data_IF_159565807961
#
_entry.id   IF_159565807961
#
_cell.length_a   1.000
_cell.length_b   1.000
_cell.length_c   1.000
_cell.angle_alpha   90.00
_cell.angle_beta   90.00
_cell.angle_gamma   90.00
#
_symmetry.space_group_name_H-M   'P 1'
#
loop_
_entity.id
_entity.type
_entity.pdbx_description
1 polymer ?
#
# COMPACT_ATOMS: atom_id res chain seq x y z
N UNK A 1 3.84 -13.49 1.24
CA UNK A 1 4.62 -12.46 2.57
C UNK A 1 4.34 -10.59 1.94
N UNK A 2 2.63 -10.74 2.54
CA UNK A 2 1.68 -9.70 2.05
C UNK A 2 2.45 -8.30 3.80
N UNK A 3 3.14 -7.19 2.54
CA UNK A 3 3.30 -6.12 3.58
C UNK A 3 2.58 -5.02 3.33
N UNK A 4 1.36 -5.27 4.69
CA UNK A 4 0.41 -4.21 5.19
C UNK A 4 0.73 -3.47 4.86
N UNK A 5 0.91 -1.92 3.63
CA UNK A 5 1.30 -0.36 3.56
C UNK A 5 -0.01 0.46 4.04
N UNK A 6 -0.10 0.44 5.62
CA UNK A 6 -0.72 1.23 6.72
C UNK A 6 -0.59 2.96 6.10
N UNK A 7 -1.29 3.34 5.95
CA UNK A 7 -1.18 4.97 5.54
C UNK A 7 0.02 5.48 6.23
N UNK A 8 0.88 6.36 6.26
CA UNK A 8 1.80 6.99 7.58
C UNK A 8 0.62 8.21 7.93
N UNK A 9 0.01 8.44 8.58
CA UNK A 9 -0.87 9.41 8.74
C UNK A 9 -0.55 9.79 10.30
N UNK A 10 -0.07 8.53 10.99
CA UNK A 10 -0.25 8.92 12.54
C UNK A 10 1.30 9.50 13.44
N UNK A 11 1.10 10.61 14.23
CA UNK A 11 2.09 11.11 14.84
C UNK A 11 2.62 9.85 15.66
N UNK A 12 1.97 8.93 16.54
CA UNK A 12 2.16 7.77 17.27
C UNK A 12 3.44 6.80 16.22
N UNK A 13 3.08 6.84 15.17
CA UNK A 13 4.07 6.11 14.29
C UNK A 13 5.22 6.57 14.25
N UNK A 14 5.05 7.96 13.59
CA UNK A 14 7.33 9.54 13.63
C UNK A 14 7.40 9.16 15.17
N UNK A 15 6.62 9.05 16.20
CA UNK A 15 7.12 9.23 17.68
C UNK A 15 7.60 7.66 18.04
N UNK A 16 6.96 6.50 17.27
CA UNK A 16 7.39 5.04 17.71
C UNK A 16 6.42 4.64 18.71
N UNK A 17 6.03 5.19 18.95
CA UNK A 17 4.87 4.74 20.16
C UNK A 17 3.74 3.60 19.84
N UNK A 18 3.86 3.07 19.06
CA UNK A 18 3.72 1.60 18.65
C UNK A 18 4.41 0.32 19.62
N UNK A 19 5.76 1.05 19.67
CA UNK A 19 7.02 -0.18 20.00
C UNK A 19 7.62 -0.87 21.23
N UNK A 20 7.65 -1.47 21.40
CA UNK A 20 8.36 -2.35 22.20
C UNK A 20 8.89 -1.19 23.42
N UNK A 21 10.10 -0.70 22.75
CA UNK A 21 11.23 -0.20 23.31
C UNK A 21 9.84 1.57 24.04
N UNK A 22 8.89 1.97 24.00
CA UNK A 22 7.93 3.13 24.06
C UNK A 22 7.57 2.54 25.34
N UNK A 23 7.07 1.50 25.20
CA UNK A 23 6.34 0.83 26.37
C UNK A 23 7.86 0.73 28.02
N UNK A 24 9.02 0.30 27.45
CA UNK A 24 9.86 -0.05 28.53
C UNK A 24 10.32 1.55 29.02
N UNK A 25 10.32 2.63 27.79
CA UNK A 25 10.68 4.34 28.50
C UNK A 25 9.19 4.29 29.11
N UNK A 26 8.37 4.35 29.29
CA UNK A 26 6.94 4.61 30.12
C UNK A 26 6.79 3.69 30.94
N UNK A 27 7.29 2.34 31.39
CA UNK A 27 7.73 1.73 32.45
C UNK A 27 8.90 2.29 33.37
N UNK A 28 9.94 2.64 33.03
CA UNK A 28 11.26 3.58 33.69
C UNK A 28 10.87 4.69 34.25
N UNK A 29 9.70 5.58 33.50
CA UNK A 29 9.17 6.65 33.51
C UNK A 29 7.99 6.98 35.07
N UNK A 30 6.90 5.40 34.96
CA UNK A 30 6.50 5.54 36.04
C UNK A 30 7.09 4.99 36.83
N UNK A 31 8.28 4.62 36.86
CA UNK A 31 8.87 3.84 37.90
C UNK A 31 10.37 5.08 38.65
N UNK A 32 10.16 5.95 37.94
CA UNK A 32 10.63 7.18 38.42
C UNK A 32 9.77 7.96 39.07
N UNK A 33 8.72 8.26 38.87
CA UNK A 33 7.94 9.15 39.33
C UNK A 33 7.10 8.20 40.35
N UNK A 34 7.39 6.81 40.23
CA UNK A 34 7.07 6.07 41.63
C UNK A 34 8.04 6.18 42.88
N UNK A 35 9.33 6.27 42.49
CA UNK A 35 10.42 6.54 43.60
C UNK A 35 10.14 7.85 44.17
N UNK A 36 9.72 9.08 43.15
CA UNK A 36 9.93 10.57 43.80
C UNK A 36 8.67 10.77 44.64
N UNK A 37 7.73 9.76 44.17
CA UNK A 37 6.39 9.74 45.12
C UNK A 37 6.75 8.84 46.43
N UNK A 38 7.60 7.97 46.15
CA UNK A 38 8.06 7.22 47.50
C UNK A 38 8.65 7.92 48.56
N UNK A 39 9.56 8.95 47.87
CA UNK A 39 10.41 9.86 48.69
C UNK A 39 10.30 10.67 49.67
N UNK A 40 9.26 11.46 49.07
CA UNK A 40 7.95 12.32 49.33
C UNK A 40 7.06 11.32 50.42
N UNK A 41 6.90 10.63 50.09
CA UNK A 41 5.47 9.52 50.86
C UNK A 41 5.86 10.24 52.89
N UNK A 42 7.35 9.55 53.07
CA UNK A 42 7.43 9.79 54.72
C UNK A 42 7.13 11.47 55.14
N UNK A 43 6.90 12.04 54.47
CA UNK A 43 6.52 13.55 54.75
C UNK A 43 4.93 13.79 54.63
N UNK A 44 4.10 13.12 54.57
CA UNK A 44 2.50 13.21 54.54
C UNK A 44 1.66 12.60 55.23
N UNK A 45 0.59 13.63 55.72
CA UNK A 45 -0.25 13.07 56.35
C UNK A 45 -1.35 11.84 56.48
N UNK A 46 -1.71 11.97 55.09
CA UNK A 46 -2.10 10.47 54.68
C UNK A 46 -1.79 9.71 53.55
N UNK A 47 -1.69 8.47 53.56
CA UNK A 47 -0.79 7.69 52.64
C UNK A 47 -1.93 7.08 51.55
N UNK A 48 -3.30 7.60 51.49
CA UNK A 48 -4.41 7.35 50.35
C UNK A 48 -3.92 7.83 48.81
N UNK A 49 -4.06 9.81 48.96
CA UNK A 49 -3.83 10.10 48.16
C UNK A 49 -2.59 10.05 47.09
N UNK A 50 -1.11 9.56 47.40
CA UNK A 50 -0.27 9.69 46.83
C UNK A 50 -0.35 8.46 45.41
N UNK A 51 -0.66 7.23 46.25
CA UNK A 51 -0.89 5.75 44.89
C UNK A 51 -2.06 6.30 44.21
N UNK A 52 -3.21 7.41 44.50
CA UNK A 52 -4.56 7.41 43.84
C UNK A 52 -3.62 8.05 42.67
N UNK A 53 -3.03 9.34 42.90
CA UNK A 53 -2.39 10.63 42.22
C UNK A 53 -1.59 9.50 41.09
N UNK A 54 -0.94 8.50 41.69
CA UNK A 54 0.14 7.71 40.68
C UNK A 54 -0.73 6.53 39.96
N UNK A 55 -1.83 5.77 40.47
CA UNK A 55 -2.92 5.08 39.33
C UNK A 55 -3.38 5.97 38.29
N UNK A 56 -3.72 7.23 38.53
CA UNK A 56 -4.45 8.56 37.13
C UNK A 56 -3.49 8.84 36.58
N UNK A 57 -2.10 9.19 37.22
CA UNK A 57 -0.73 9.28 36.11
C UNK A 57 -0.31 7.93 35.34
N UNK A 58 -0.49 6.74 35.66
CA UNK A 58 0.16 5.33 34.81
C UNK A 58 -1.49 5.09 33.98
N UNK A 59 -2.36 5.43 34.69
CA UNK A 59 -3.53 5.06 33.65
C UNK A 59 -3.99 6.55 32.72
N UNK A 60 -3.29 7.45 32.65
CA UNK A 60 -2.60 9.08 31.98
C UNK A 60 -1.99 8.50 30.66
N UNK A 61 -0.46 7.59 30.83
CA UNK A 61 0.21 7.37 30.59
C UNK A 61 -0.36 5.74 29.31
N UNK A 62 -0.85 4.92 30.16
CA UNK A 62 -1.08 4.20 29.13
C UNK A 62 -2.28 4.56 28.11
N UNK A 63 -2.96 5.49 28.43
CA UNK A 63 -3.85 6.05 27.57
C UNK A 63 -3.49 6.47 26.48
N UNK A 64 -2.41 7.30 26.73
CA UNK A 64 -1.75 7.67 25.63
C UNK A 64 -0.66 6.86 24.78
N UNK A 65 -0.31 5.54 25.34
CA UNK A 65 0.52 4.65 24.45
C UNK A 65 -0.70 3.67 23.92
N UNK A 66 -1.85 3.32 24.26
CA UNK A 66 -2.81 2.20 24.12
C UNK A 66 -4.04 2.94 23.07
N UNK A 67 -4.02 4.10 22.90
CA UNK A 67 -5.22 4.73 22.35
C UNK A 67 -4.73 5.22 20.39
N UNK A 68 -5.17 4.58 19.65
CA UNK A 68 -5.11 4.19 18.50
C UNK A 68 -5.22 5.60 17.58
N UNK A 69 -6.28 6.52 17.55
CA UNK A 69 -6.68 7.88 16.76
C UNK A 69 -5.82 8.42 17.09
N UNK A 70 -5.58 9.25 15.92
CA UNK A 70 -4.63 10.65 15.59
C UNK A 70 -5.77 11.59 14.91
N UNK A 71 -6.38 12.52 15.62
CA UNK A 71 -6.08 13.09 16.62
C UNK A 71 -6.69 12.24 17.74
N UNK A 72 -6.32 12.42 19.22
CA UNK A 72 -7.10 12.14 20.13
C UNK A 72 -8.62 12.27 20.27
N UNK A 73 -9.39 11.22 20.38
CA UNK A 73 -10.89 11.20 20.64
C UNK A 73 -11.04 12.07 21.93
N UNK A 74 -11.84 12.81 21.84
CA UNK A 74 -12.71 14.30 22.05
C UNK A 74 -12.35 13.61 23.97
N UNK A 75 -13.50 12.47 24.63
CA UNK A 75 -13.25 12.02 25.75
C UNK A 75 -12.56 11.51 26.64
N UNK A 76 -11.04 11.05 25.51
CA UNK A 76 -10.22 11.25 26.06
C UNK A 76 -9.34 12.18 26.27
N UNK A 77 -9.22 12.83 25.18
CA UNK A 77 -8.47 14.34 25.87
C UNK A 77 -9.28 14.92 26.91
N UNK A 78 -10.67 14.75 27.46
CA UNK A 78 -11.33 15.85 28.29
C UNK A 78 -10.64 14.90 29.32
N UNK A 79 -10.64 13.11 29.38
CA UNK A 79 -10.24 12.42 30.67
C UNK A 79 -8.44 12.65 31.13
N UNK A 80 -7.38 12.96 29.86
CA UNK A 80 -6.28 13.35 29.95
C UNK A 80 -6.15 14.43 30.48
N UNK A 81 -7.14 16.09 30.17
CA UNK A 81 -6.90 16.93 30.23
C UNK A 81 -7.24 17.19 31.66
N UNK A 82 -8.06 16.42 32.49
CA UNK A 82 -8.86 16.60 33.59
C UNK A 82 -7.94 15.88 34.77
N UNK A 83 -6.87 14.83 33.79
CA UNK A 83 -5.86 14.24 35.20
C UNK A 83 -4.88 14.81 35.63
N UNK A 84 -4.64 15.96 34.76
CA UNK A 84 -3.39 16.96 35.37
C UNK A 84 -3.83 17.84 36.59
N UNK A 85 -4.94 18.46 36.32
CA UNK A 85 -5.15 19.37 37.86
C UNK A 85 -5.46 18.56 38.88
N UNK A 86 -6.23 17.07 38.57
CA UNK A 86 -6.88 15.82 39.52
C UNK A 86 -5.31 15.29 40.25
N UNK A 87 -4.39 15.12 39.55
CA UNK A 87 -3.70 14.66 40.00
C UNK A 87 -2.96 15.39 40.80
N UNK A 88 -2.85 16.85 40.46
CA UNK A 88 -2.03 18.29 41.08
C UNK A 88 -2.85 18.37 42.38
N UNK A 89 -3.92 18.72 42.25
CA UNK A 89 -4.59 18.54 43.62
C UNK A 89 -4.76 17.41 44.67
N UNK A 90 -4.37 16.40 44.46
CA UNK A 90 -4.61 15.36 45.77
C UNK A 90 -3.26 15.58 45.78
N UNK A 91 -1.94 15.70 45.04
CA UNK A 91 -0.49 15.80 45.77
C UNK A 91 -0.55 17.15 46.75
N UNK A 92 -1.25 17.73 46.18
CA UNK A 92 -1.24 19.05 46.87
C UNK A 92 -1.74 19.82 48.36
N UNK A 93 -3.11 18.42 47.99
CA UNK A 93 -3.76 18.36 49.61
C UNK A 93 -2.73 17.49 50.58
N UNK A 94 -1.82 17.10 50.65
CA UNK A 94 -1.34 16.19 51.54
C UNK A 94 -0.09 16.91 51.79
N UNK A 95 0.68 17.99 50.94
CA UNK A 95 1.53 18.69 50.66
C UNK A 95 2.02 19.28 52.14
N UNK A 96 2.74 19.22 53.09
CA UNK A 96 3.40 19.84 54.42
C UNK A 96 4.07 21.13 53.66
N UNK A 97 3.58 22.25 54.57
CA UNK A 97 3.52 23.62 54.26
C UNK A 97 4.21 24.33 55.13
N UNK A 98 5.52 24.71 54.15
CA UNK A 98 6.25 24.80 53.22
C UNK A 98 6.74 24.00 52.67
N UNK A 99 7.09 23.83 51.43
CA UNK A 99 7.41 22.10 50.25
C UNK A 99 8.43 22.35 50.56
N UNK A 100 9.54 21.36 51.26
CA UNK A 100 10.89 21.39 51.32
C UNK A 100 11.83 20.53 50.25
N UNK A 101 10.76 20.00 49.76
CA UNK A 101 11.91 19.60 48.30
C UNK A 101 10.95 19.16 46.94
N UNK A 102 12.02 19.19 45.59
CA UNK A 102 11.30 19.39 44.59
C UNK A 102 10.27 18.25 44.25
N UNK A 103 11.05 16.88 44.93
CA UNK A 103 10.15 15.69 44.79
C UNK A 103 8.62 15.70 44.93
N UNK A 104 8.79 16.36 46.42
CA UNK A 104 7.38 16.56 46.78
C UNK A 104 6.27 17.23 45.10
N UNK A 105 6.61 18.08 44.59
CA UNK A 105 6.05 18.51 43.19
C UNK A 105 6.16 17.31 41.74
N UNK A 106 6.24 16.46 42.43
CA UNK A 106 6.48 15.05 41.08
C UNK A 106 5.48 15.56 40.19
N UNK A 107 4.02 15.39 40.70
CA UNK A 107 2.74 15.42 39.97
C UNK A 107 3.04 17.01 38.86
N UNK A 108 3.73 17.45 39.25
CA UNK A 108 3.67 18.87 37.80
C UNK A 108 4.47 18.26 37.06
N UNK A 109 5.30 17.63 36.81
CA UNK A 109 5.96 16.56 35.78
C UNK A 109 5.55 15.78 35.57
N UNK A 110 5.03 14.68 35.71
CA UNK A 110 3.79 13.95 35.19
C UNK A 110 2.58 14.86 34.18
N UNK A 111 2.11 16.17 34.97
CA UNK A 111 1.04 16.76 34.48
C UNK A 111 1.58 17.12 32.69
N UNK A 112 2.92 17.50 32.65
CA UNK A 112 3.22 18.62 32.05
C UNK A 112 3.62 17.50 31.07
N UNK A 113 4.20 15.99 31.34
CA UNK A 113 4.83 14.90 30.73
C UNK A 113 3.53 14.58 29.80
N UNK A 114 2.14 14.59 30.57
CA UNK A 114 0.89 14.00 29.85
C UNK A 114 -0.03 15.80 28.68
N UNK A 115 0.49 16.73 28.94
CA UNK A 115 -0.04 17.83 28.50
C UNK A 115 1.02 17.75 27.02
N UNK A 116 2.70 17.55 27.16
CA UNK A 116 3.71 17.70 26.07
C UNK A 116 2.77 16.67 25.02
N UNK A 117 2.96 15.34 25.37
CA UNK A 117 2.63 14.49 24.23
C UNK A 117 0.91 14.29 24.12
N UNK A 118 -0.27 15.27 24.69
CA UNK A 118 -1.53 15.35 24.63
C UNK A 118 -0.61 16.43 22.96
N UNK A 119 -0.47 17.29 23.08
CA UNK A 119 0.06 19.14 22.32
C UNK A 119 0.66 18.02 21.09
N UNK A 120 1.75 17.07 21.20
CA UNK A 120 2.14 16.09 19.94
C UNK A 120 0.92 15.20 19.11
N UNK A 121 -0.08 14.79 19.77
CA UNK A 121 -0.71 14.27 19.35
C UNK A 121 -1.95 15.20 19.10
N UNK A 122 -2.03 16.26 18.56
CA UNK A 122 -2.80 17.46 18.07
C UNK A 122 -3.84 17.46 18.51
N UNK A 123 -3.67 17.48 20.12
CA UNK A 123 -4.99 18.08 20.86
C UNK A 123 -3.96 19.81 21.89
N UNK A 124 -3.59 20.10 21.29
CA UNK A 124 -2.43 21.24 21.53
C UNK A 124 -3.30 22.68 22.17
N UNK A 125 -4.17 22.94 22.03
CA UNK A 125 -5.41 23.85 23.08
C UNK A 125 -6.07 22.90 24.41
N UNK A 126 -6.32 21.67 24.21
CA UNK A 126 -6.30 20.76 25.39
C UNK A 126 -5.35 20.63 26.00
N UNK A 127 -4.50 20.46 26.12
CA UNK A 127 -2.88 20.16 26.47
C UNK A 127 -2.41 21.72 27.17
N UNK A 128 -2.55 22.60 26.58
CA UNK A 128 -2.23 24.20 27.51
C UNK A 128 -3.84 24.41 27.97
N UNK A 129 -4.86 24.02 28.10
CA UNK A 129 -5.77 24.15 28.94
C UNK A 129 -5.56 22.93 30.39
N UNK A 130 -5.42 22.09 30.08
CA UNK A 130 -4.81 21.11 30.80
C UNK A 130 -3.69 21.79 32.25
N UNK A 131 -2.69 22.22 31.34
CA UNK A 131 -1.87 22.74 31.85
C UNK A 131 -1.58 24.47 32.53
N UNK A 132 -2.76 25.13 32.11
CA UNK A 132 -3.68 26.47 32.73
C UNK A 132 -4.07 25.89 33.90
N UNK A 133 -5.10 24.88 34.00
CA UNK A 133 -5.82 24.44 34.96
C UNK A 133 -4.92 23.66 36.00
N UNK A 134 -3.69 23.03 35.80
CA UNK A 134 -2.49 23.16 36.57
C UNK A 134 -1.70 24.03 37.56
N UNK A 135 -1.67 24.98 36.60
CA UNK A 135 -1.29 26.46 37.46
C UNK A 135 -2.03 27.12 38.10
N UNK A 136 -3.70 26.89 37.74
CA UNK A 136 -4.78 27.24 38.54
C UNK A 136 -4.82 26.83 40.09
N UNK A 137 -4.60 25.25 39.47
CA UNK A 137 -5.06 24.61 40.99
C UNK A 137 -3.52 25.01 42.38
N UNK A 138 -2.71 25.16 41.43
CA UNK A 138 -0.86 25.34 42.07
C UNK A 138 -1.56 26.84 43.05
N UNK A 139 -1.95 27.70 42.35
CA UNK A 139 -2.18 28.77 42.72
C UNK A 139 -3.18 29.53 43.62
N UNK A 140 -4.18 28.82 43.26
CA UNK A 140 -5.60 28.55 44.45
C UNK A 140 -4.95 27.62 46.15
N UNK A 141 -4.11 26.51 45.95
CA UNK A 141 -3.49 25.73 46.81
C UNK A 141 -2.46 26.96 47.75
N UNK A 142 -1.80 27.97 46.79
CA UNK A 142 -0.97 28.41 47.81
C UNK A 142 -1.39 29.87 48.25
N UNK A 143 -2.16 29.98 47.83
CA UNK A 143 -3.04 31.08 48.45
C UNK A 143 -4.26 30.39 49.68
N UNK A 144 -4.32 29.41 49.76
CA UNK A 144 -5.19 29.27 50.83
C UNK A 144 -3.94 28.62 51.96
N UNK A 145 -2.95 28.34 51.52
CA UNK A 145 -2.01 27.90 52.16
C UNK A 145 -0.96 28.83 52.87
N UNK A 146 -1.65 30.47 52.37
CA UNK A 146 -0.95 31.99 53.02
C UNK A 146 0.71 32.21 52.69
N UNK A 147 0.97 31.60 51.50
CA UNK A 147 2.09 31.44 50.78
C UNK A 147 2.31 32.55 49.54
N UNK A 148 1.05 33.03 48.99
CA UNK A 148 0.42 34.10 48.02
C UNK A 148 0.46 33.57 47.07
N UNK A 149 -0.13 33.71 46.09
CA UNK A 149 -0.79 33.58 44.76
C UNK A 149 0.30 33.66 43.76
N UNK A 150 1.54 34.32 43.82
CA UNK A 150 2.61 34.38 42.93
C UNK A 150 3.59 33.07 43.19
N UNK A 151 3.71 32.38 44.96
CA UNK A 151 4.33 31.05 45.05
C UNK A 151 3.74 30.03 43.93
N UNK A 152 2.60 29.90 43.79
CA UNK A 152 1.82 28.82 43.23
C UNK A 152 2.55 28.80 41.49
N UNK A 153 2.05 30.23 40.99
CA UNK A 153 2.47 30.07 39.82
C UNK A 153 4.00 30.28 39.51
N UNK A 154 4.94 30.84 40.35
CA UNK A 154 6.56 30.74 40.30
C UNK A 154 6.30 29.21 40.20
N UNK A 155 6.36 28.27 41.21
CA UNK A 155 6.62 26.27 41.43
C UNK A 155 6.04 26.18 40.17
N UNK A 156 5.23 26.51 39.14
CA UNK A 156 4.46 25.86 38.47
C UNK A 156 4.79 26.23 36.74
N UNK A 157 5.19 27.67 36.55
CA UNK A 157 6.22 28.44 35.02
C UNK A 157 7.02 27.29 34.52
N UNK A 158 7.86 26.70 35.32
CA UNK A 158 8.62 25.81 34.88
C UNK A 158 8.33 25.52 33.63
N UNK A 159 7.22 24.39 33.85
CA UNK A 159 6.77 23.34 32.98
C UNK A 159 6.17 24.04 32.16
N UNK A 160 5.70 25.29 31.66
CA UNK A 160 5.67 25.79 30.30
C UNK A 160 6.70 25.56 29.17
N UNK A 161 7.87 25.70 29.55
CA UNK A 161 9.00 25.17 28.94
C UNK A 161 8.91 23.92 27.69
N UNK A 162 8.55 22.94 28.66
CA UNK A 162 8.61 21.88 27.67
C UNK A 162 7.18 21.98 26.72
N UNK A 163 6.08 22.33 27.35
CA UNK A 163 4.74 21.98 26.29
C UNK A 163 5.08 23.52 25.22
N UNK A 164 5.87 24.39 25.39
CA UNK A 164 6.34 24.83 24.32
C UNK A 164 7.21 24.43 23.16
N UNK A 165 8.11 23.51 23.97
CA UNK A 165 8.80 22.97 22.65
C UNK A 165 8.22 21.97 21.96
N UNK A 166 7.12 21.27 22.52
CA UNK A 166 6.37 20.39 22.04
C UNK A 166 4.92 20.83 20.97
N UNK A 167 4.58 22.02 21.42
CA UNK A 167 4.09 23.22 20.55
C UNK A 167 4.50 23.36 19.14
N UNK A 168 6.06 24.06 19.47
CA UNK A 168 6.82 23.89 18.55
C UNK A 168 7.01 22.90 17.50
N UNK A 169 7.39 21.85 17.68
CA UNK A 169 6.94 20.45 16.84
C UNK A 169 6.05 20.18 16.30
N UNK A 170 4.91 20.73 17.14
CA UNK A 170 3.54 20.01 16.73
C UNK A 170 3.00 20.72 15.36
N UNK A 171 3.68 22.18 15.34
CA UNK A 171 3.07 23.05 14.17
C UNK A 171 4.38 23.15 13.34
N UNK A 172 5.28 22.93 13.68
CA UNK A 172 6.21 23.42 12.48
C UNK A 172 6.84 21.78 11.94
N UNK A 173 6.84 20.71 12.81
CA UNK A 173 8.03 19.74 12.52
C UNK A 173 6.62 18.56 11.73
N UNK A 174 5.85 18.57 12.30
CA UNK A 174 4.28 17.44 12.07
C UNK A 174 3.92 17.97 10.44
N UNK A 175 3.59 19.21 9.96
CA UNK A 175 3.25 19.27 8.97
C UNK A 175 4.63 18.76 7.97
N UNK A 176 5.52 19.64 8.33
CA UNK A 176 7.22 19.03 7.33
C UNK A 176 7.08 17.31 7.14
N UNK A 177 7.05 16.64 8.04
CA UNK A 177 7.12 15.53 7.78
C UNK A 177 6.33 15.00 6.92
N UNK A 178 4.86 14.56 6.99
CA UNK A 178 3.76 14.16 6.43
C UNK A 178 3.62 14.56 5.21
N UNK A 179 4.42 16.06 4.38
CA UNK A 179 4.83 16.87 3.47
C UNK A 179 5.44 15.24 2.23
N UNK A 180 7.20 15.42 3.24
CA UNK A 180 8.06 14.70 2.82
C UNK A 180 7.65 13.18 2.88
N UNK A 181 6.32 12.23 3.36
CA UNK A 181 6.17 11.05 3.44
C UNK A 181 5.43 10.83 2.28
N UNK A 182 4.67 12.02 2.01
CA UNK A 182 3.47 12.31 0.74
C UNK A 182 4.34 12.37 -0.41
N UNK A 183 5.12 13.09 -0.08
CA UNK A 183 6.22 13.64 -1.89
C UNK A 183 6.96 11.68 -2.11
N UNK A 184 7.64 11.37 -1.12
CA UNK A 184 8.30 10.15 -1.38
C UNK A 184 7.48 8.67 -1.92
N UNK A 185 6.13 8.90 -1.52
CA UNK A 185 5.02 7.83 -1.76
C UNK A 185 4.62 8.06 -3.49
N UNK A 186 4.54 9.27 -3.44
CA UNK A 186 4.21 9.97 -5.12
C UNK A 186 5.34 9.74 -5.41
N UNK A 187 6.45 9.50 -5.72
CA UNK A 187 7.75 9.59 -6.50
C UNK A 187 8.40 8.12 -6.38
N UNK A 188 7.38 7.17 -4.97
CA UNK A 188 7.80 5.75 -5.59
C UNK A 188 6.97 5.22 -6.57
N UNK A 189 5.85 5.63 -6.80
CA UNK A 189 4.54 5.12 -7.43
C UNK A 189 4.95 5.90 -8.80
N UNK A 190 5.67 6.96 -8.88
CA UNK A 190 5.83 7.76 -10.94
C UNK A 190 7.01 6.80 -10.76
N UNK A 191 8.53 6.52 -10.53
CA UNK A 191 9.00 5.43 -10.73
C UNK A 191 8.68 3.92 -10.99
N UNK A 192 7.47 4.02 -10.46
CA UNK A 192 6.99 2.04 -11.04
C UNK A 192 6.21 2.45 -12.12
N UNK A 193 5.61 3.75 -12.31
CA UNK A 193 4.91 3.58 -13.68
C UNK A 193 5.82 4.46 -15.02
N UNK A 194 6.79 4.62 -14.84
CA UNK A 194 8.11 5.14 -15.52
C UNK A 194 8.98 3.54 -16.07
N UNK A 195 9.17 2.90 -15.15
CA UNK A 195 9.39 1.51 -15.12
C UNK A 195 8.68 0.83 -15.98
N UNK A 196 7.21 0.68 -16.03
CA UNK A 196 6.64 0.03 -16.60
C UNK A 196 6.05 0.51 -17.97
N UNK A 197 6.15 1.76 -18.17
CA UNK A 197 5.97 2.54 -19.58
C UNK A 197 7.31 2.40 -19.82
N UNK A 198 8.72 2.04 -19.73
CA UNK A 198 9.99 2.06 -20.54
C UNK A 198 9.94 0.66 -21.17
N UNK A 199 9.65 -0.40 -19.86
CA UNK A 199 9.20 -1.88 -20.11
C UNK A 199 8.45 -1.93 -21.61
N UNK A 200 7.34 -1.55 -21.45
CA UNK A 200 6.57 -1.35 -22.23
C UNK A 200 7.36 -1.36 -24.00
N UNK A 201 8.12 -0.14 -23.73
CA UNK A 201 8.36 0.58 -25.21
C UNK A 201 9.54 -0.04 -25.70
N UNK A 202 10.32 -1.16 -24.42
CA UNK A 202 11.12 -1.39 -24.93
C UNK A 202 10.80 -2.80 -25.73
N UNK A 203 9.59 -4.14 -25.40
CA UNK A 203 8.63 -4.78 -25.57
C UNK A 203 8.36 -4.87 -27.36
N UNK A 204 8.13 -2.86 -27.53
CA UNK A 204 7.12 -2.69 -28.59
C UNK A 204 8.63 -2.06 -29.44
N UNK A 205 9.93 -1.81 -29.18
CA UNK A 205 11.06 -2.02 -30.12
C UNK A 205 11.23 -3.17 -30.30
N UNK A 206 11.32 -4.15 -30.01
CA UNK A 206 11.68 -5.48 -29.82
C UNK A 206 11.05 -6.04 -31.04
N UNK A 207 9.33 -6.28 -30.65
CA UNK A 207 8.12 -6.22 -31.86
C UNK A 207 8.65 -5.97 -33.19
N UNK A 208 8.81 -4.31 -32.94
CA UNK A 208 9.23 -3.44 -34.72
C UNK A 208 10.78 -3.99 -35.34
N UNK A 209 11.67 -4.35 -33.99
CA UNK A 209 12.87 -4.74 -34.68
C UNK A 209 12.44 -6.05 -35.56
N UNK A 210 11.74 -7.31 -34.84
CA UNK A 210 11.65 -8.37 -35.25
C UNK A 210 10.48 -8.48 -36.53
N UNK A 211 9.85 -7.39 -36.89
CA UNK A 211 9.34 -6.80 -38.28
C UNK A 211 9.84 -7.04 -39.14
N UNK A 212 10.85 -5.63 -38.67
CA UNK A 212 12.38 -5.05 -39.79
C UNK A 212 13.01 -6.16 -40.32
N UNK A 213 13.52 -7.21 -39.51
CA UNK A 213 14.27 -8.22 -39.86
C UNK A 213 13.77 -9.26 -41.21
N UNK A 214 12.63 -9.20 -40.68
CA UNK A 214 11.71 -10.47 -41.49
C UNK A 214 11.01 -10.12 -42.48
N UNK A 215 10.61 -8.73 -42.60
CA UNK A 215 10.45 -7.63 -44.06
C UNK A 215 11.33 -7.16 -44.73
N UNK A 216 12.69 -6.64 -44.28
CA UNK A 216 13.70 -6.05 -45.21
C UNK A 216 14.57 -6.43 -46.14
N UNK A 217 14.60 -7.80 -46.04
CA UNK A 217 15.17 -8.30 -47.24
C UNK A 217 14.58 -8.54 -48.83
N UNK A 218 13.05 -8.81 -48.54
CA UNK A 218 12.33 -8.35 -49.85
C UNK A 218 12.00 -7.34 -50.26
N UNK A 219 11.84 -6.42 -49.11
CA UNK A 219 11.92 -4.88 -49.72
C UNK A 219 12.74 -4.48 -50.24
N UNK A 220 14.27 -4.97 -50.08
CA UNK A 220 15.00 -4.42 -50.81
C UNK A 220 15.47 -5.65 -52.01
N UNK A 221 15.06 -6.39 -52.31
CA UNK A 221 15.17 -7.20 -53.37
C UNK A 221 13.75 -6.15 -54.43
N UNK A 222 12.53 -6.18 -53.77
CA UNK A 222 12.09 -5.37 -54.96
C UNK A 222 12.16 -4.39 -55.26
N UNK A 223 13.03 -3.56 -54.36
CA UNK A 223 13.62 -1.85 -54.86
C UNK A 223 14.89 -2.19 -55.99
N UNK A 224 15.40 -3.72 -56.02
CA UNK A 224 16.79 -3.53 -56.67
C UNK A 224 16.16 -3.80 -58.27
N UNK A 225 17.22 -3.40 -59.45
CA UNK A 225 16.64 -3.58 -60.50
C UNK A 225 16.44 -4.68 -61.33
N UNK A 226 16.57 -5.62 -60.91
CA UNK A 226 15.86 -7.02 -61.59
C UNK A 226 14.56 -7.16 -61.57
N UNK A 227 13.79 -7.63 -62.62
CA UNK A 227 12.59 -8.04 -62.81
C UNK A 227 12.01 -9.45 -61.47
N UNK A 228 11.09 -9.39 -60.80
CA UNK A 228 10.18 -10.03 -60.00
C UNK A 228 10.42 -11.70 -61.13
N UNK A 229 11.22 -12.40 -60.64
CA UNK A 229 10.87 -14.19 -60.99
C UNK A 229 9.62 -14.59 -60.04
N UNK A 230 9.14 -15.44 -60.91
CA UNK A 230 8.01 -16.19 -60.54
C UNK A 230 8.09 -17.02 -58.93
N UNK A 231 9.00 -17.19 -58.60
CA UNK A 231 9.53 -17.58 -57.09
C UNK A 231 9.12 -16.57 -56.07
N UNK A 232 10.19 -15.55 -56.47
CA UNK A 232 9.96 -14.26 -55.57
C UNK A 232 8.76 -13.70 -55.10
N UNK A 233 7.83 -13.95 -56.14
CA UNK A 233 6.56 -13.31 -56.71
C UNK A 233 5.55 -14.39 -55.10
N UNK A 234 5.73 -15.72 -55.17
CA UNK A 234 5.40 -16.46 -54.62
C UNK A 234 5.82 -16.37 -52.63
N UNK A 235 7.39 -16.31 -52.89
CA UNK A 235 7.96 -15.74 -51.49
C UNK A 235 6.89 -14.54 -51.06
N UNK A 236 6.38 -13.35 -51.71
CA UNK A 236 6.25 -12.48 -50.86
C UNK A 236 4.92 -12.75 -50.72
N UNK A 237 3.89 -13.65 -51.57
CA UNK A 237 2.82 -13.55 -50.84
C UNK A 237 2.30 -14.75 -49.74
N UNK A 238 3.55 -15.34 -49.52
CA UNK A 238 3.88 -16.32 -48.12
C UNK A 238 3.44 -15.58 -47.25
N UNK A 239 4.67 -14.44 -47.56
CA UNK A 239 5.11 -13.88 -46.36
C UNK A 239 4.46 -11.88 -46.09
N UNK A 240 3.53 -11.62 -47.18
CA UNK A 240 2.10 -11.09 -46.56
C UNK A 240 0.50 -11.69 -46.14
N UNK A 241 0.55 -13.07 -46.49
CA UNK A 241 0.15 -13.90 -45.93
C UNK A 241 -0.03 -14.46 -44.11
N UNK A 242 1.63 -14.66 -43.95
CA UNK A 242 2.24 -14.52 -42.76
C UNK A 242 2.05 -13.49 -41.75
N UNK A 243 1.98 -11.87 -42.36
CA UNK A 243 2.06 -10.65 -41.69
C UNK A 243 0.58 -10.22 -41.61
N UNK A 244 -0.42 -10.82 -42.49
CA UNK A 244 -1.82 -10.72 -42.09
C UNK A 244 -2.41 -11.65 -40.98
N UNK A 245 -1.87 -12.89 -41.14
CA UNK A 245 -1.70 -13.47 -40.00
C UNK A 245 -1.61 -13.38 -38.53
N UNK A 246 -0.26 -12.51 -39.01
CA UNK A 246 0.31 -12.24 -37.48
C UNK A 246 -0.82 -10.71 -36.91
N UNK A 247 -1.60 -10.15 -37.67
CA UNK A 247 -2.02 -8.93 -37.27
C UNK A 247 -3.23 -9.36 -37.16
N UNK A 248 -3.87 -10.86 -37.81
CA UNK A 248 -5.81 -10.86 -37.41
C UNK A 248 -5.96 -12.04 -36.33
N UNK A 249 -4.90 -12.50 -36.02
CA UNK A 249 -5.13 -14.42 -35.65
C UNK A 249 -3.59 -14.42 -34.68
N UNK A 250 -3.21 -13.22 -33.78
CA UNK A 250 -1.89 -13.20 -32.77
C UNK A 250 -1.50 -14.51 -32.21
N UNK A 251 -2.83 -14.88 -31.46
CA UNK A 251 -2.80 -16.57 -30.73
C UNK A 251 -2.26 -17.69 -31.68
N UNK A 252 -2.65 -17.27 -32.89
CA UNK A 252 -2.20 -18.26 -33.98
C UNK A 252 -1.26 -18.34 -34.69
N UNK A 253 -0.54 -16.89 -34.65
CA UNK A 253 0.58 -16.94 -35.38
C UNK A 253 1.82 -17.02 -34.13
N UNK A 254 1.93 -18.45 -33.82
CA UNK A 254 2.81 -18.88 -32.85
C UNK A 254 3.38 -20.25 -33.86
N UNK A 255 4.35 -21.13 -33.27
CA UNK A 255 4.69 -22.38 -33.36
C UNK A 255 4.18 -23.11 -32.49
N UNK A 256 3.06 -24.28 -32.88
CA UNK A 256 3.27 -24.95 -34.40
C UNK A 256 2.71 -24.53 -35.08
N UNK A 257 1.69 -23.72 -35.13
CA UNK A 257 0.32 -23.26 -36.05
C UNK A 257 1.08 -22.37 -37.37
N UNK A 258 1.77 -21.84 -37.26
CA UNK A 258 3.15 -21.17 -38.50
C UNK A 258 3.72 -21.77 -39.67
N UNK A 259 4.09 -22.62 -39.15
CA UNK A 259 5.15 -23.68 -39.89
C UNK A 259 3.71 -24.84 -40.70
N UNK A 260 2.93 -24.89 -39.93
CA UNK A 260 1.93 -26.04 -40.27
C UNK A 260 0.99 -25.44 -41.64
N UNK A 261 0.81 -23.60 -41.42
CA UNK A 261 -0.36 -23.07 -42.06
C UNK A 261 0.95 -22.68 -43.33
N UNK A 262 1.81 -22.65 -43.27
CA UNK A 262 2.74 -22.58 -44.07
C UNK A 262 2.88 -23.44 -44.84
N UNK A 263 3.34 -24.58 -44.81
CA UNK A 263 3.12 -25.46 -45.47
C UNK A 263 1.52 -26.49 -46.46
N UNK A 264 0.74 -25.68 -45.71
CA UNK A 264 -0.71 -25.84 -46.57
C UNK A 264 -0.59 -25.14 -47.70
N UNK A 265 0.06 -24.02 -47.30
CA UNK A 265 -0.53 -22.91 -48.64
C UNK A 265 0.69 -23.28 -49.38
N UNK A 266 1.96 -23.65 -49.00
CA UNK A 266 2.89 -24.79 -50.24
C UNK A 266 2.12 -25.40 -50.86
N UNK A 267 0.96 -26.48 -50.10
CA UNK A 267 0.21 -27.25 -50.79
C UNK A 267 -0.69 -26.58 -51.75
N UNK A 268 -1.26 -25.23 -51.80
CA UNK A 268 -1.95 -24.56 -52.73
C UNK A 268 -2.96 -25.04 -51.64
N UNK A 269 -3.20 -24.96 -50.68
CA UNK A 269 -4.47 -24.96 -49.84
C UNK A 269 -4.39 -23.01 -49.42
N UNK A 270 -5.78 -22.57 -49.47
CA UNK A 270 -6.01 -21.42 -48.77
C UNK A 270 -6.67 -21.08 -47.44
N UNK A 271 -5.17 -20.93 -46.17
CA UNK A 271 -5.98 -20.78 -45.05
C UNK A 271 -6.22 -19.30 -44.64
N UNK A 272 -7.00 -19.25 -44.04
CA UNK A 272 -7.62 -18.23 -43.61
C UNK A 272 -7.59 -18.51 -41.93
N UNK A 273 -6.69 -17.58 -40.96
CA UNK A 273 -7.15 -17.61 -39.07
C UNK A 273 -7.54 -16.36 -39.24
N UNK A 274 -8.27 -16.50 -37.75
CA UNK A 274 -8.84 -15.71 -37.35
C UNK A 274 -9.09 -15.64 -36.15
N UNK A 275 -8.48 -14.61 -34.90
CA UNK A 275 -8.43 -14.80 -33.56
C UNK A 275 -9.27 -13.74 -33.03
N UNK A 276 -10.44 -13.88 -32.18
CA UNK A 276 -11.12 -13.29 -31.64
C UNK A 276 -11.20 -13.41 -30.13
N UNK A 277 -9.64 -13.77 -29.45
CA UNK A 277 -9.16 -13.67 -28.27
C UNK A 277 -9.46 -14.45 -27.40
N UNK A 278 -10.05 -15.78 -27.48
CA UNK A 278 -10.65 -16.85 -26.76
C UNK A 278 -9.74 -17.52 -25.94
N UNK A 279 -8.37 -17.80 -26.31
CA UNK A 279 -7.27 -18.23 -25.98
C UNK A 279 -6.44 -17.33 -25.13
N UNK A 280 -6.81 -15.94 -24.59
CA UNK A 280 -6.10 -15.17 -23.68
C UNK A 280 -5.69 -15.07 -22.38
N UNK A 281 -6.94 -15.70 -21.81
CA UNK A 281 -6.99 -15.75 -20.40
C UNK A 281 -7.16 -17.40 -19.63
N UNK A 282 -6.71 -18.49 -20.85
CA UNK A 282 -6.23 -20.20 -20.99
C UNK A 282 -5.31 -20.10 -20.54
N UNK A 283 -4.75 -21.43 -19.32
CA UNK A 283 -3.76 -22.28 -18.84
C UNK A 283 -2.57 -22.02 -20.34
N UNK A 284 -1.76 -21.96 -19.99
CA UNK A 284 -0.68 -22.56 -21.06
C UNK A 284 -0.55 -24.25 -21.36
N UNK A 285 -1.07 -24.91 -20.85
CA UNK A 285 -1.53 -26.05 -20.92
C UNK A 285 -1.88 -26.45 -22.10
N UNK A 286 -3.33 -25.93 -21.38
CA UNK A 286 -4.73 -25.85 -22.34
C UNK A 286 -4.34 -25.21 -24.20
N UNK A 287 -3.88 -23.95 -23.89
CA UNK A 287 -3.46 -22.97 -25.24
C UNK A 287 -2.55 -23.83 -25.89
N UNK A 288 -1.58 -24.43 -26.14
CA UNK A 288 -0.60 -25.57 -26.24
C UNK A 288 -1.25 -26.28 -26.80
N UNK A 289 -2.48 -27.09 -26.09
CA UNK A 289 -2.81 -28.20 -26.67
C UNK A 289 -3.88 -28.16 -28.02
N UNK A 290 -4.78 -26.95 -27.60
CA UNK A 290 -5.95 -26.18 -28.75
C UNK A 290 -4.74 -25.80 -29.90
N UNK A 291 -3.38 -25.21 -29.79
CA UNK A 291 -2.37 -25.08 -31.09
C UNK A 291 -2.23 -26.14 -31.61
N UNK A 292 -1.67 -27.18 -30.64
CA UNK A 292 -1.21 -28.66 -31.73
C UNK A 292 -1.96 -29.17 -32.14
N UNK A 293 -3.54 -29.25 -31.87
CA UNK A 293 -4.51 -30.13 -32.37
C UNK A 293 -5.14 -29.08 -33.55
N UNK A 294 -4.57 -27.88 -33.80
CA UNK A 294 -4.68 -27.03 -35.02
C UNK A 294 -3.74 -26.98 -36.28
N UNK A 295 -2.83 -27.50 -35.75
CA UNK A 295 -1.38 -27.89 -36.58
C UNK A 295 -1.24 -28.73 -37.27
N UNK A 296 -1.86 -30.23 -36.25
CA UNK A 296 -2.05 -31.29 -36.94
C UNK A 296 -3.24 -31.28 -38.13
N UNK A 297 -4.50 -30.34 -37.67
CA UNK A 297 -5.45 -30.24 -38.81
C UNK A 297 -5.11 -29.43 -39.88
N UNK A 298 -3.73 -28.62 -39.73
CA UNK A 298 -3.68 -27.97 -41.16
C UNK A 298 -2.35 -28.86 -41.92
N UNK A 299 -1.42 -29.48 -40.98
CA UNK A 299 -0.68 -30.79 -41.56
C UNK A 299 -1.58 -31.86 -42.72
N UNK A 300 -3.06 -32.22 -42.22
CA UNK A 300 -3.64 -32.90 -42.88
C UNK A 300 -4.01 -32.62 -44.07
N UNK A 301 -4.54 -31.43 -44.63
CA UNK A 301 -5.08 -30.66 -45.67
C UNK A 301 -4.08 -30.68 -46.33
N UNK A 302 -4.63 -31.26 -47.82
CA UNK A 302 -3.84 -31.62 -49.09
C UNK A 302 -4.44 -30.33 -50.34
N UNK A 303 -5.87 -29.94 -50.59
CA UNK A 303 -5.89 -28.86 -51.33
C UNK A 303 -7.49 -28.22 -50.54
N UNK A 304 -8.03 -27.23 -51.36
CA UNK A 304 -9.01 -26.73 -51.05
C UNK A 304 -8.51 -25.10 -50.25
N UNK A 305 -9.74 -25.21 -49.05
CA UNK A 305 -9.23 -24.22 -48.33
C UNK A 305 -9.34 -24.38 -46.66
N UNK A 306 -8.92 -23.75 -46.02
CA UNK A 306 -8.95 -24.19 -44.29
C UNK A 306 -9.11 -23.09 -44.03
N UNK A 307 -10.33 -22.75 -43.07
CA UNK A 307 -10.72 -21.80 -41.72
C UNK A 307 -10.85 -22.08 -40.52
N UNK A 308 -9.93 -20.95 -39.62
CA UNK A 308 -9.88 -21.55 -38.17
C UNK A 308 -10.14 -20.40 -37.76
N UNK A 309 -10.68 -20.19 -36.80
CA UNK A 309 -11.07 -18.95 -36.01
C UNK A 309 -11.26 -19.59 -34.36
N UNK A 310 -10.78 -18.94 -33.66
CA UNK A 310 -10.86 -18.64 -32.34
C UNK A 310 -12.03 -17.76 -31.97
N UNK A 311 -13.12 -18.40 -31.27
CA UNK A 311 -14.34 -17.99 -30.63
C UNK A 311 -13.42 -16.95 -29.34
N UNK A 312 -15.02 -15.58 -29.33
CA UNK A 312 -14.61 -14.80 -28.05
C UNK A 312 -14.46 -15.68 -26.94
N UNK A 313 -13.88 -15.30 -25.63
CA UNK A 313 -13.96 -16.05 -24.45
C UNK A 313 -15.05 -15.99 -23.78
N UNK A 314 -15.28 -16.71 -22.88
CA UNK A 314 -16.84 -17.66 -22.18
C UNK A 314 -17.76 -18.32 -23.06
N UNK A 315 -17.22 -18.61 -24.58
CA UNK A 315 -17.98 -19.72 -25.15
C UNK A 315 -17.96 -21.19 -24.86
N UNK A 316 -18.47 -22.21 -25.09
CA UNK A 316 -18.57 -23.41 -24.84
C UNK A 316 -17.63 -24.13 -25.80
N UNK A 317 -17.38 -23.49 -27.06
CA UNK A 317 -16.64 -23.80 -27.92
C UNK A 317 -15.15 -22.92 -27.78
N UNK A 318 -14.39 -23.33 -28.12
CA UNK A 318 -13.02 -22.46 -27.95
C UNK A 318 -12.12 -22.02 -29.35
N UNK A 319 -12.40 -23.07 -30.06
CA UNK A 319 -12.44 -22.87 -31.52
C UNK A 319 -12.87 -24.07 -32.34
N UNK A 320 -13.29 -23.20 -34.07
CA UNK A 320 -13.54 -23.94 -34.75
C UNK A 320 -12.59 -24.19 -35.87
N UNK A 321 -12.45 -25.25 -36.62
CA UNK A 321 -11.53 -25.46 -37.68
C UNK A 321 -12.71 -26.18 -39.09
N UNK A 322 -12.53 -25.54 -40.26
CA UNK A 322 -13.57 -25.91 -40.74
C UNK A 322 -12.58 -26.08 -42.56
N UNK A 323 -12.11 -27.26 -42.97
CA UNK A 323 -11.46 -28.09 -44.01
C UNK A 323 -12.52 -28.23 -45.09
N UNK A 324 -12.43 -27.16 -46.25
CA UNK A 324 -13.20 -27.89 -47.64
C UNK A 324 -12.39 -28.18 -48.29
N UNK A 325 -11.91 -29.85 -48.48
CA UNK A 325 -11.23 -30.18 -49.85
C UNK A 325 -12.03 -30.70 -51.06
N UNK A 326 -11.67 -30.40 -51.98
CA UNK A 326 -12.66 -30.30 -53.38
C UNK A 326 -12.67 -32.16 -53.57
N UNK A 327 -12.19 -32.79 -53.26
CA UNK A 327 -12.43 -34.30 -53.39
C UNK A 327 -12.86 -35.11 -52.34
N UNK A 328 -12.40 -34.23 -50.84
CA UNK A 328 -13.05 -35.21 -49.26
C UNK A 328 -14.14 -34.29 -48.72
N UNK A 329 -14.40 -33.24 -49.62
CA UNK A 329 -15.89 -32.46 -48.96
C UNK A 329 -15.38 -31.39 -47.21
N UNK A 330 -16.50 -31.45 -47.03
CA UNK A 330 -16.84 -30.33 -45.93
C UNK A 330 -16.48 -31.19 -44.59
N UNK A 331 -15.33 -30.89 -44.08
CA UNK A 331 -14.66 -31.42 -42.53
C UNK A 331 -15.15 -29.72 -41.82
N UNK A 332 -15.51 -30.20 -40.77
CA UNK A 332 -15.77 -28.92 -39.28
C UNK A 332 -15.65 -30.35 -38.22
N UNK A 333 -14.48 -28.91 -37.54
CA UNK A 333 -14.14 -29.53 -35.81
C UNK A 333 -14.01 -28.64 -34.95
N UNK A 334 -14.71 -28.89 -33.85
CA UNK A 334 -14.91 -27.77 -32.75
C UNK A 334 -14.25 -28.48 -31.53
N UNK A 335 -13.39 -27.53 -31.24
CA UNK A 335 -13.06 -28.03 -29.83
C UNK A 335 -13.07 -26.90 -28.69
N UNK A 336 -13.86 -28.03 -27.85
CA UNK A 336 -14.78 -27.46 -26.98
C UNK A 336 -13.37 -27.19 -25.50
N UNK A 337 -14.11 -25.87 -24.97
CA UNK A 337 -12.86 -25.18 -23.70
C UNK A 337 -13.46 -26.65 -22.64
N UNK A 338 -12.07 -27.20 -21.98
CA UNK A 338 -12.11 -27.97 -21.19
C UNK A 338 -12.77 -27.66 -19.87
N UNK A 339 -13.86 -28.17 -19.41
CA UNK A 339 -14.79 -27.56 -18.35
C UNK A 339 -14.38 -27.25 -17.09
N UNK A 340 -14.12 -25.77 -16.92
CA UNK A 340 -13.92 -25.31 -15.63
C UNK A 340 -14.67 -25.92 -14.70
N UNK A 341 -14.32 -26.47 -14.01
CA UNK A 341 -14.86 -27.21 -12.52
C UNK A 341 -15.80 -25.78 -11.88
N UNK A 342 -16.96 -25.23 -12.29
CA UNK A 342 -17.84 -24.40 -12.48
C UNK A 342 -18.36 -24.84 -10.53
N UNK A 343 -17.57 -23.91 -9.89
CA UNK A 343 -18.58 -23.73 -8.83
C UNK A 343 -19.91 -23.59 -8.64
N UNK A 344 -20.49 -25.03 -8.00
CA UNK A 344 -21.78 -24.64 -7.62
C UNK A 344 -21.92 -24.08 -6.89
N UNK A 345 -23.05 -22.60 -6.27
CA UNK A 345 -23.38 -21.90 -5.27
C UNK A 345 -24.02 -23.05 -4.56
N UNK A 346 -23.41 -23.77 -3.72
CA UNK A 346 -24.57 -24.02 -2.58
C UNK A 346 -25.81 -23.60 -2.12
N UNK A 347 -26.74 -24.03 -1.82
CA UNK A 347 -28.29 -23.49 -1.57
C UNK A 347 -28.07 -22.77 0.16
#
# INVERSE_FOLDING_TARGET
MSAATGPVRDARTLLGMDTRPAWLIAAFYLMSEAALSLSSAQQTRHLWPVPTGLAITAAATAALLRIRPDPLPLPATAALAASIPATAALTLFNLPIPPTSVAQLWSFGAGTVTATFMCVRGRTGAAWAGLLSLIATSAVWSWQSGQGLGHGVAISVINLGPLMMATFFAYTLRPAARAIFRLREESTRQVGSEAAAAAALDERRAQIQRLDDMVRPILERIAGPQPLDERTREDCRLIEAHLRDTLRAPALATEPVTTAARHARLRGVDVILIDDHGLDDLPAATRRRVLGTVAAELATASAGTAHVRILPPHRAILATIVVNDPRSGIRRIEIDTPACPALRPDP
#
